data_IF_154379890021
#
_entry.id   IF_154379890021
#
_cell.length_a   1.000
_cell.length_b   1.000
_cell.length_c   1.000
_cell.angle_alpha   90.00
_cell.angle_beta   90.00
_cell.angle_gamma   90.00
#
_symmetry.space_group_name_H-M   'P 1'
#
loop_
_entity.id
_entity.type
_entity.pdbx_description
1 polymer ?
#
# COMPACT_ATOMS: atom_id res chain seq x y z
N UNK A 1 10.00 21.00 -16.56
CA UNK A 1 9.49 21.93 -15.37
C UNK A 1 10.21 20.89 -14.32
N UNK A 2 10.99 21.57 -13.27
CA UNK A 2 11.23 20.59 -12.18
C UNK A 2 10.16 20.61 -10.93
N UNK A 3 8.98 19.83 -11.16
CA UNK A 3 7.98 20.21 -9.70
C UNK A 3 8.70 19.25 -8.72
N UNK A 4 9.50 18.98 -8.37
CA UNK A 4 9.77 18.17 -7.34
C UNK A 4 10.61 19.12 -6.03
N UNK A 5 10.10 18.68 -4.62
CA UNK A 5 10.83 19.63 -3.77
C UNK A 5 11.87 18.55 -3.45
N UNK A 6 12.96 19.24 -3.42
CA UNK A 6 14.03 18.74 -2.68
C UNK A 6 14.41 18.62 -1.19
N UNK A 7 14.56 17.55 -0.69
CA UNK A 7 14.55 17.28 0.58
C UNK A 7 16.23 16.87 0.83
N UNK A 8 16.79 16.72 0.40
CA UNK A 8 18.34 17.24 0.56
C UNK A 8 18.89 18.36 1.01
N UNK A 9 18.53 19.18 2.00
CA UNK A 9 18.56 20.61 1.99
C UNK A 9 17.67 20.96 3.77
N UNK A 10 17.17 19.87 4.29
CA UNK A 10 16.33 19.97 5.13
C UNK A 10 16.65 19.12 6.10
N UNK A 11 16.66 19.58 7.77
CA UNK A 11 17.15 19.02 8.37
C UNK A 11 15.39 17.98 9.66
N UNK A 12 16.14 16.79 9.35
CA UNK A 12 14.31 15.98 9.94
C UNK A 12 14.18 16.36 11.09
N UNK A 13 14.75 17.16 11.64
CA UNK A 13 14.11 17.27 13.01
C UNK A 13 13.80 18.59 13.46
N UNK A 14 13.57 19.42 12.54
CA UNK A 14 13.09 20.73 12.05
C UNK A 14 11.63 20.55 11.57
N UNK A 15 10.44 21.32 12.45
CA UNK A 15 9.62 21.41 11.72
C UNK A 15 9.18 22.20 10.38
N UNK A 16 8.54 21.64 9.86
CA UNK A 16 8.44 22.23 8.12
C UNK A 16 7.73 23.58 8.14
N UNK A 17 7.65 24.31 8.18
CA UNK A 17 6.88 25.86 7.58
C UNK A 17 5.98 25.49 6.57
N UNK A 18 5.43 26.11 6.62
CA UNK A 18 4.49 26.16 5.25
C UNK A 18 5.14 26.79 3.35
N UNK A 19 4.97 26.02 2.52
CA UNK A 19 5.64 25.74 1.69
C UNK A 19 4.76 25.33 0.43
N UNK A 20 4.64 26.62 -0.42
CA UNK A 20 3.53 25.97 -1.45
C UNK A 20 4.22 25.94 -2.45
N UNK A 21 3.54 24.39 -2.91
CA UNK A 21 4.14 23.99 -3.71
C UNK A 21 2.98 22.71 -4.58
N UNK A 22 2.92 23.12 -6.08
CA UNK A 22 1.77 22.32 -6.67
C UNK A 22 1.39 21.07 -6.62
N UNK A 23 2.34 20.10 -6.59
CA UNK A 23 2.68 18.66 -6.29
C UNK A 23 2.35 18.06 -4.66
N UNK A 24 2.49 18.66 -3.87
CA UNK A 24 2.52 17.38 -2.90
C UNK A 24 1.34 18.52 -1.53
N UNK A 25 0.22 18.91 -2.23
CA UNK A 25 -0.72 19.11 -1.11
C UNK A 25 -1.26 18.32 0.03
N UNK A 26 -1.55 16.88 -0.40
CA UNK A 26 -1.42 15.89 0.74
C UNK A 26 -0.75 15.41 1.85
N UNK A 27 0.43 15.64 1.17
CA UNK A 27 1.66 15.15 1.86
C UNK A 27 1.55 16.28 2.84
N UNK A 28 2.19 18.13 2.75
CA UNK A 28 1.62 18.80 3.25
C UNK A 28 0.69 18.99 4.24
N UNK A 29 -0.47 18.58 3.52
CA UNK A 29 -1.85 18.54 4.82
C UNK A 29 -1.43 17.63 6.32
N UNK A 30 -0.21 16.28 5.88
CA UNK A 30 0.13 15.76 6.92
C UNK A 30 0.68 16.21 7.51
N UNK A 31 2.16 16.78 7.51
CA UNK A 31 2.83 17.45 7.98
C UNK A 31 2.21 18.76 8.49
N UNK A 32 1.58 19.46 8.43
CA UNK A 32 1.22 20.81 8.37
C UNK A 32 0.24 20.16 9.53
N UNK A 33 -0.72 19.85 9.55
CA UNK A 33 -1.93 19.55 10.58
C UNK A 33 -3.08 19.98 9.95
N UNK A 34 -4.20 19.78 10.71
CA UNK A 34 -5.19 20.66 10.29
C UNK A 34 -5.02 22.18 11.67
N UNK A 35 -5.76 23.44 11.18
CA UNK A 35 -6.14 24.37 12.11
C UNK A 35 -5.89 24.52 13.19
N UNK A 36 -5.28 24.20 14.21
CA UNK A 36 -4.73 24.45 15.76
C UNK A 36 -4.39 22.75 16.26
N UNK A 37 -3.84 21.99 15.41
CA UNK A 37 -2.92 20.90 16.09
C UNK A 37 -1.34 21.50 15.64
N UNK A 38 -0.62 20.94 16.27
CA UNK A 38 0.69 21.34 16.55
C UNK A 38 1.65 20.69 15.30
N UNK A 39 2.10 21.68 14.29
CA UNK A 39 3.02 21.37 13.51
C UNK A 39 3.89 19.99 13.51
N UNK A 40 4.06 18.89 12.63
CA UNK A 40 4.51 17.83 12.99
C UNK A 40 6.13 17.73 11.91
N UNK A 41 7.05 17.34 12.55
CA UNK A 41 8.80 17.43 11.60
C UNK A 41 8.02 15.88 10.62
N UNK A 42 8.80 16.21 10.00
CA UNK A 42 9.19 14.46 8.88
C UNK A 42 9.71 13.24 9.59
N UNK A 43 9.98 13.51 10.79
CA UNK A 43 10.60 12.11 11.31
C UNK A 43 8.92 11.52 11.60
N UNK A 44 8.19 12.63 12.41
CA UNK A 44 7.32 12.38 12.75
C UNK A 44 5.99 11.78 11.82
N UNK A 45 5.96 12.73 10.63
CA UNK A 45 5.33 12.17 9.59
C UNK A 45 5.44 10.38 8.80
N UNK A 46 6.88 10.37 8.51
CA UNK A 46 7.14 9.13 8.24
C UNK A 46 7.71 8.32 9.47
N UNK A 47 7.33 8.57 10.24
CA UNK A 47 7.84 7.64 11.55
C UNK A 47 7.61 5.96 11.39
N UNK A 48 8.03 4.82 11.41
CA UNK A 48 7.58 3.66 10.90
C UNK A 48 6.53 3.43 11.54
N UNK A 49 5.65 3.65 12.66
CA UNK A 49 4.75 3.55 13.54
C UNK A 49 3.16 3.86 12.79
N UNK A 50 3.59 5.22 11.66
CA UNK A 50 2.16 5.47 11.44
C UNK A 50 2.77 5.23 10.14
N UNK A 51 3.54 4.44 9.35
CA UNK A 51 3.66 3.64 8.30
C UNK A 51 4.28 4.71 7.32
N UNK A 52 4.68 3.54 5.94
CA UNK A 52 5.33 4.40 5.02
C UNK A 52 4.31 5.51 4.58
N UNK A 53 4.38 6.90 4.64
CA UNK A 53 2.57 7.06 3.87
C UNK A 53 1.57 7.04 4.40
N UNK A 54 0.79 6.07 3.45
CA UNK A 54 -0.33 5.87 3.91
C UNK A 54 -0.44 4.47 4.30
N UNK A 55 0.29 4.08 3.88
CA UNK A 55 0.51 2.24 4.18
C UNK A 55 0.23 1.72 5.17
N UNK A 56 -0.60 0.85 5.50
CA UNK A 56 -0.89 0.44 6.78
C UNK A 56 0.36 -0.67 7.03
N UNK A 57 0.91 -0.45 8.37
CA UNK A 57 2.23 -1.95 8.20
C UNK A 57 2.05 -2.84 9.30
N UNK A 58 1.96 -3.77 8.85
CA UNK A 58 2.26 -4.96 9.98
C UNK A 58 3.79 -5.83 10.64
N UNK A 59 3.72 -5.69 11.98
CA UNK A 59 4.57 -6.11 12.23
C UNK A 59 4.88 -7.57 13.07
N UNK A 60 5.25 -8.43 12.63
CA UNK A 60 5.19 -9.74 13.86
C UNK A 60 5.72 -11.04 13.13
N UNK A 61 5.53 -12.54 13.71
CA UNK A 61 5.82 -13.16 13.16
C UNK A 61 4.92 -13.86 11.76
N UNK A 62 5.04 -14.71 10.59
CA UNK A 62 4.27 -14.70 9.71
C UNK A 62 3.01 -15.47 10.04
N UNK A 63 2.61 -15.82 11.33
CA UNK A 63 1.45 -16.29 11.69
C UNK A 63 0.88 -14.66 12.11
N UNK A 64 1.10 -14.41 12.62
CA UNK A 64 0.54 -12.85 13.43
C UNK A 64 0.49 -11.62 12.33
N UNK A 65 1.59 -11.50 11.39
CA UNK A 65 1.16 -10.90 10.22
C UNK A 65 -0.40 -11.68 9.01
N UNK A 66 -0.12 -12.49 8.95
CA UNK A 66 -0.88 -13.20 7.83
C UNK A 66 -2.16 -12.88 8.99
N UNK A 67 -2.85 -13.38 10.08
CA UNK A 67 -3.82 -12.96 10.34
C UNK A 67 -4.38 -11.92 11.21
N UNK A 68 -3.54 -10.57 10.89
CA UNK A 68 -3.43 -9.00 11.04
C UNK A 68 -3.99 -8.82 9.57
N UNK A 69 -3.15 -9.39 8.61
CA UNK A 69 -3.80 -8.85 7.40
C UNK A 69 -5.32 -9.68 6.62
N UNK A 70 -5.69 -10.66 7.48
CA UNK A 70 -6.73 -11.41 7.30
C UNK A 70 -7.69 -10.92 7.90
N UNK A 71 -7.66 -10.05 9.16
CA UNK A 71 -8.65 -9.18 9.98
C UNK A 71 -8.91 -7.95 9.52
N UNK A 72 -7.72 -7.30 8.43
CA UNK A 72 -7.93 -6.49 7.82
C UNK A 72 -8.41 -6.32 6.85
N UNK A 73 -8.21 -7.08 5.94
CA UNK A 73 -9.16 -7.44 5.05
C UNK A 73 -10.81 -7.62 4.69
N UNK A 74 -11.33 -8.18 6.21
CA UNK A 74 -12.58 -8.15 6.62
C UNK A 74 -13.05 -6.96 6.58
N UNK A 75 -12.23 -6.74 7.47
CA UNK A 75 -12.56 -5.06 8.06
C UNK A 75 -12.82 -4.18 7.31
N UNK A 76 -12.32 -4.56 5.99
CA UNK A 76 -12.42 -2.89 5.04
C UNK A 76 -12.58 -3.49 3.80
N UNK A 77 -13.08 -4.36 3.76
CA UNK A 77 -14.11 -5.15 2.30
C UNK A 77 -13.02 -5.01 1.18
N UNK A 78 -12.07 -5.34 1.61
CA UNK A 78 -10.70 -5.29 0.92
C UNK A 78 -10.80 -6.63 0.21
N UNK A 79 -10.77 -6.54 -1.36
CA UNK A 79 -10.28 -8.33 -2.21
C UNK A 79 -8.85 -8.48 -2.62
N UNK A 80 -7.97 -7.20 -2.21
CA UNK A 80 -6.45 -7.65 -2.61
C UNK A 80 -6.02 -7.04 -2.06
N UNK A 81 -4.50 -6.89 -1.58
CA UNK A 81 -3.29 -5.94 -1.30
C UNK A 81 -1.87 -5.68 -2.26
N UNK A 82 -2.02 -4.57 -2.31
CA UNK A 82 -0.53 -3.99 -2.72
C UNK A 82 0.36 -3.86 -1.80
N UNK A 83 1.05 -4.91 -2.32
CA UNK A 83 2.95 -4.72 -1.01
C UNK A 83 3.68 -4.35 -1.17
N UNK A 84 4.38 -3.00 -0.44
CA UNK A 84 5.53 -2.08 -0.31
C UNK A 84 6.24 -2.36 0.07
N UNK A 85 7.76 -2.56 -0.48
CA UNK A 85 8.38 -2.67 -0.14
C UNK A 85 9.27 -1.92 0.92
N UNK A 86 9.90 -1.94 2.34
CA UNK A 86 10.92 -1.28 2.64
C UNK A 86 12.22 -1.68 2.57
N UNK A 87 12.81 -3.08 2.19
CA UNK A 87 13.81 -3.01 1.43
C UNK A 87 13.60 -4.30 0.46
N UNK A 88 14.37 -3.73 -0.77
CA UNK A 88 14.77 -4.40 -1.72
C UNK A 88 15.92 -5.89 -2.22
N UNK A 89 15.68 -7.33 -2.04
CA UNK A 89 14.59 -7.78 -2.17
C UNK A 89 13.87 -8.40 -0.97
N UNK A 90 14.85 -8.09 -0.03
CA UNK A 90 14.46 -8.96 1.34
C UNK A 90 12.78 -9.43 1.88
N UNK A 91 12.28 -8.22 1.52
CA UNK A 91 10.89 -8.33 2.30
C UNK A 91 10.05 -8.64 1.15
N UNK A 92 10.29 -9.32 0.05
CA UNK A 92 9.40 -10.17 -0.48
C UNK A 92 9.65 -11.61 -0.51
N UNK A 93 10.80 -11.42 -0.01
CA UNK A 93 11.40 -13.03 0.11
C UNK A 93 10.95 -13.38 1.78
N UNK A 94 10.91 -12.63 2.34
CA UNK A 94 10.10 -12.73 4.07
C UNK A 94 8.94 -12.84 3.94
N UNK A 95 8.35 -12.33 2.95
CA UNK A 95 6.84 -12.19 3.00
C UNK A 95 6.02 -13.64 2.25
N UNK A 96 7.32 -13.90 1.15
CA UNK A 96 7.11 -15.22 0.63
C UNK A 96 7.26 -16.30 1.42
N UNK A 97 8.29 -16.17 2.34
CA UNK A 97 8.80 -17.39 3.04
C UNK A 97 7.79 -17.53 4.49
N UNK A 98 7.49 -16.73 5.13
CA UNK A 98 6.68 -16.73 6.19
C UNK A 98 5.22 -16.38 6.54
N UNK A 99 5.46 -15.56 5.69
CA UNK A 99 3.50 -14.82 5.37
C UNK A 99 2.42 -15.77 4.16
N UNK A 100 3.00 -16.19 3.45
CA UNK A 100 2.39 -16.91 2.20
C UNK A 100 1.79 -18.09 2.32
N UNK A 101 2.50 -19.21 2.92
CA UNK A 101 2.01 -20.58 3.56
C UNK A 101 1.13 -20.39 4.80
N UNK A 102 0.88 -19.07 5.74
CA UNK A 102 0.05 -18.94 6.60
C UNK A 102 -1.44 -18.31 5.83
N UNK A 103 -1.10 -17.66 4.89
CA UNK A 103 -2.48 -17.07 3.43
C UNK A 103 -2.93 -18.25 3.51
N UNK A 104 -2.01 -19.11 3.17
CA UNK A 104 -2.98 -20.39 1.90
C UNK A 104 -3.24 -21.41 3.25
N UNK A 105 -3.51 -21.60 4.45
CA UNK A 105 -3.66 -22.18 5.74
C UNK A 105 -4.89 -21.19 5.64
N UNK A 106 -5.02 -20.10 6.01
CA UNK A 106 -6.02 -19.63 6.03
C UNK A 106 -7.39 -19.46 5.18
N UNK A 107 -6.71 -19.91 3.67
CA UNK A 107 -7.35 -20.32 2.25
C UNK A 107 -7.60 -18.56 1.89
N UNK A 108 -6.78 -17.87 2.15
CA UNK A 108 -6.84 -16.33 1.61
C UNK A 108 -5.94 -16.20 0.42
N UNK A 109 -4.58 -17.27 0.27
CA UNK A 109 -3.79 -17.82 -0.98
C UNK A 109 -3.88 -18.79 -1.63
N UNK A 110 -4.26 -19.11 -2.88
CA UNK A 110 -4.35 -20.24 -3.60
C UNK A 110 -3.42 -19.94 -4.85
N UNK A 111 -3.14 -21.45 -5.48
CA UNK A 111 -2.68 -21.33 -6.75
C UNK A 111 -3.25 -21.76 -7.60
N UNK A 112 -3.84 -21.14 -8.92
CA UNK A 112 -5.13 -21.81 -9.77
C UNK A 112 -4.60 -22.73 -10.43
N UNK A 113 -5.52 -24.40 -10.13
CA UNK A 113 -4.82 -25.93 -10.77
C UNK A 113 -4.79 -25.44 -12.88
N UNK A 114 -5.18 -24.49 -12.97
CA UNK A 114 -5.24 -24.90 -14.64
C UNK A 114 -4.67 -23.48 -14.68
N UNK A 115 -3.62 -23.16 -16.10
CA UNK A 115 -3.09 -22.24 -16.53
C UNK A 115 -4.47 -20.96 -17.18
N UNK A 116 -4.21 -19.44 -16.22
CA UNK A 116 -4.92 -18.52 -16.45
C UNK A 116 -4.76 -17.56 -17.02
N UNK A 117 -5.09 -16.92 -17.63
CA UNK A 117 -4.96 -15.29 -17.91
C UNK A 117 -4.82 -14.13 -16.19
N UNK A 118 -4.36 -13.12 -16.60
CA UNK A 118 -4.24 -12.64 -15.21
C UNK A 118 -5.70 -11.99 -15.27
N UNK A 119 -6.52 -12.05 -15.98
CA UNK A 119 -7.69 -11.24 -15.83
C UNK A 119 -8.67 -12.65 -14.98
N UNK A 120 -8.66 -13.52 -15.73
CA UNK A 120 -8.97 -14.83 -15.01
C UNK A 120 -8.81 -14.75 -13.85
N UNK A 121 -7.76 -14.78 -13.13
CA UNK A 121 -7.00 -14.94 -11.94
C UNK A 121 -7.40 -13.83 -11.07
N UNK A 122 -7.76 -12.67 -11.25
CA UNK A 122 -8.23 -11.60 -10.77
C UNK A 122 -9.90 -11.14 -10.33
N UNK A 123 -10.59 -11.77 -11.56
CA UNK A 123 -12.09 -12.34 -11.33
C UNK A 123 -12.48 -13.94 -12.25
N UNK A 124 -12.54 -14.62 -11.42
CA UNK A 124 -12.87 -15.91 -11.79
C UNK A 124 -14.08 -16.12 -12.34
N UNK A 125 -14.95 -15.73 -12.21
CA UNK A 125 -16.76 -15.11 -12.38
C UNK A 125 -16.39 -14.80 -13.95
N UNK A 126 -15.19 -14.68 -14.58
CA UNK A 126 -15.12 -13.57 -15.92
C UNK A 126 -14.40 -14.33 -16.96
N UNK A 127 -13.95 -13.80 -18.00
CA UNK A 127 -13.51 -14.44 -19.21
C UNK A 127 -12.09 -13.62 -19.04
N UNK A 128 -11.59 -13.99 -20.46
CA UNK A 128 -9.91 -13.78 -20.29
C UNK A 128 -10.20 -12.25 -21.14
N UNK A 129 -10.98 -11.66 -21.33
CA UNK A 129 -11.50 -10.54 -21.80
C UNK A 129 -12.69 -9.48 -21.14
N UNK A 130 -12.33 -8.25 -21.38
CA UNK A 130 -12.84 -7.58 -20.32
C UNK A 130 -14.96 -7.96 -20.25
N UNK A 131 -15.53 -8.19 -19.05
CA UNK A 131 -16.80 -7.66 -18.91
C UNK A 131 -17.29 -7.01 -20.34
N UNK A 132 -18.72 -7.44 -20.38
CA UNK A 132 -19.97 -6.70 -21.58
C UNK A 132 -20.16 -5.24 -21.10
N UNK A 133 -19.73 -4.81 -19.84
CA UNK A 133 -20.30 -3.47 -18.75
C UNK A 133 -19.16 -2.63 -19.00
N UNK A 134 -17.78 -3.16 -19.97
CA UNK A 134 -16.51 -2.67 -19.43
C UNK A 134 -16.41 -1.80 -20.69
N UNK A 135 -15.78 -0.18 -20.67
CA UNK A 135 -15.70 0.74 -21.57
C UNK A 135 -15.05 0.14 -23.22
N UNK A 136 -14.42 -0.68 -22.94
CA UNK A 136 -13.34 -1.54 -23.98
C UNK A 136 -14.24 -1.97 -25.20
N UNK A 137 -15.29 -2.70 -24.57
CA UNK A 137 -16.34 -3.50 -25.41
C UNK A 137 -17.07 -2.38 -25.72
N UNK A 138 -17.29 -1.44 -25.91
CA UNK A 138 -18.04 -0.33 -26.65
C UNK A 138 -17.25 0.58 -27.83
N UNK A 139 -16.15 0.01 -28.15
CA UNK A 139 -15.36 1.00 -29.22
C UNK A 139 -14.88 -0.09 -30.18
N UNK A 140 -15.87 -0.58 -30.75
CA UNK A 140 -15.82 -2.21 -31.67
C UNK A 140 -16.09 -1.41 -33.34
#
# INVERSE_FOLDING_TARGET
MPGGLYFSGHSLDAPLAWQQTNSNRSLLKMVTGEAGQPERTLREVFHPVQGLGRQKTFVGSGSSVAGQLAQWLQESDTDDINLAQWFSPGCFEDFARWVIPELKHLGLSGNPTEPLTQRQRLFPEGGAEPAADHPSQHNG
#
